data_IF_196644010301
#
_entry.id   IF_196644010301
#
_cell.length_a   1.000
_cell.length_b   1.000
_cell.length_c   1.000
_cell.angle_alpha   90.00
_cell.angle_beta   90.00
_cell.angle_gamma   90.00
#
_symmetry.space_group_name_H-M   'P 1'
#
loop_
_entity.id
_entity.type
_entity.pdbx_description
1 polymer ?
#
# COMPACT_ATOMS: atom_id res chain seq x y z
N UNK A 1 -23.94 -4.16 24.05
CA UNK A 1 -22.89 -2.98 24.04
C UNK A 1 -22.28 -2.58 23.02
N UNK A 2 -21.54 -1.99 22.03
CA UNK A 2 -21.45 -1.53 20.52
C UNK A 2 -19.83 -2.72 20.53
N UNK A 3 -19.50 -3.38 19.14
CA UNK A 3 -18.20 -3.66 19.09
C UNK A 3 -17.46 -2.85 18.67
N UNK A 4 -16.62 -2.26 18.84
CA UNK A 4 -15.96 -1.22 18.10
C UNK A 4 -13.94 -1.78 18.45
N UNK A 5 -13.82 -2.94 18.62
CA UNK A 5 -12.05 -3.13 18.78
C UNK A 5 -11.61 -2.00 19.87
N UNK A 6 -12.39 -1.38 20.56
CA UNK A 6 -11.30 -0.36 21.50
C UNK A 6 -11.12 1.08 20.61
N UNK A 7 -11.46 1.05 19.72
CA UNK A 7 -11.24 2.29 18.77
C UNK A 7 -12.10 3.22 18.76
N UNK A 8 -13.18 3.10 18.92
CA UNK A 8 -14.30 4.08 19.11
C UNK A 8 -14.87 4.09 20.79
N UNK A 9 -15.44 5.31 21.23
CA UNK A 9 -16.12 5.58 22.58
C UNK A 9 -17.76 5.42 22.37
N UNK A 10 -18.29 5.95 20.81
CA UNK A 10 -19.71 6.58 20.78
C UNK A 10 -19.98 5.49 19.39
N UNK A 11 -21.48 4.85 19.49
CA UNK A 11 -21.63 3.98 18.20
C UNK A 11 -23.32 5.01 18.03
N UNK A 12 -23.82 4.75 17.21
CA UNK A 12 -25.59 4.58 16.78
C UNK A 12 -25.93 3.34 16.36
N UNK A 13 -27.13 3.24 16.55
CA UNK A 13 -27.95 2.17 16.51
C UNK A 13 -28.35 2.12 15.51
N UNK A 14 -28.66 0.78 13.78
CA UNK A 14 -28.94 1.20 12.21
C UNK A 14 -30.01 -0.18 12.48
N UNK A 15 -31.33 0.49 12.64
CA UNK A 15 -32.15 -0.57 12.26
C UNK A 15 -32.27 -1.18 10.97
N UNK A 16 -32.29 -1.02 9.77
CA UNK A 16 -31.43 -1.75 8.63
C UNK A 16 -30.66 -2.85 8.99
N UNK A 17 -29.59 -2.35 9.82
CA UNK A 17 -28.49 -3.47 9.59
C UNK A 17 -29.17 -4.67 10.85
N UNK A 18 -29.39 -4.07 11.58
CA UNK A 18 -30.18 -4.97 12.69
C UNK A 18 -31.21 -5.80 11.70
N UNK A 19 -32.15 -5.42 11.09
CA UNK A 19 -32.91 -6.31 10.27
C UNK A 19 -31.65 -7.40 9.40
N UNK A 20 -31.27 -6.49 8.59
CA UNK A 20 -30.29 -7.63 7.59
C UNK A 20 -29.23 -8.73 8.78
N UNK A 21 -28.75 -8.29 9.83
CA UNK A 21 -28.16 -9.09 10.61
C UNK A 21 -28.98 -10.47 11.12
N UNK A 22 -29.96 -10.80 10.88
CA UNK A 22 -30.81 -11.05 11.43
C UNK A 22 -31.49 -10.91 12.86
N UNK A 23 -31.54 -9.96 13.57
CA UNK A 23 -32.09 -9.24 14.59
C UNK A 23 -30.88 -9.37 15.73
N UNK A 24 -29.64 -9.43 15.49
CA UNK A 24 -28.49 -10.24 16.42
C UNK A 24 -27.43 -8.41 16.52
N UNK A 25 -27.21 -7.24 15.15
CA UNK A 25 -26.45 -6.50 15.65
C UNK A 25 -26.66 -5.11 14.62
N UNK A 26 -27.23 -4.30 14.88
CA UNK A 26 -27.09 -2.81 14.36
C UNK A 26 -26.27 -1.77 14.82
N UNK A 27 -25.19 -2.37 15.68
CA UNK A 27 -24.61 -1.09 16.28
C UNK A 27 -23.92 -0.60 15.05
N UNK A 28 -23.31 0.95 15.01
CA UNK A 28 -22.70 0.97 14.10
C UNK A 28 -21.45 2.26 14.57
N UNK A 29 -19.89 2.14 14.83
CA UNK A 29 -19.06 2.80 15.24
C UNK A 29 -18.89 4.07 14.94
N UNK A 30 -18.47 5.31 15.91
CA UNK A 30 -18.76 6.67 15.66
C UNK A 30 -17.55 7.36 15.79
N UNK A 31 -16.69 7.18 14.77
CA UNK A 31 -15.65 8.32 14.57
C UNK A 31 -14.31 7.22 15.45
N UNK A 32 -14.58 6.45 14.64
CA UNK A 32 -12.75 5.62 14.18
C UNK A 32 -11.83 5.96 14.25
N UNK A 33 -11.01 5.72 15.97
CA UNK A 33 -9.41 6.36 15.96
C UNK A 33 -8.44 5.07 15.87
N UNK A 34 -7.53 5.90 15.65
CA UNK A 34 -6.37 4.79 15.46
C UNK A 34 -6.28 4.73 14.20
N UNK A 35 -6.56 5.27 13.12
CA UNK A 35 -6.09 5.29 11.70
C UNK A 35 -7.36 4.02 11.65
N UNK A 36 -8.46 3.48 12.13
CA UNK A 36 -9.17 2.43 11.97
C UNK A 36 -10.75 3.07 11.06
N UNK A 37 -11.05 2.22 10.36
CA UNK A 37 -12.16 2.50 9.68
C UNK A 37 -13.57 1.28 9.51
N UNK A 38 -14.66 1.46 9.05
CA UNK A 38 -15.73 0.46 9.20
C UNK A 38 -16.55 0.51 10.16
N UNK A 39 -17.58 -0.40 9.97
CA UNK A 39 -18.71 -0.05 10.97
C UNK A 39 -17.98 -0.75 12.48
N UNK A 40 -17.05 -1.66 12.60
CA UNK A 40 -16.74 -1.95 14.35
C UNK A 40 -15.75 -1.02 14.28
N UNK A 41 -14.85 -0.26 13.29
CA UNK A 41 -13.41 0.29 13.44
C UNK A 41 -12.65 -1.36 13.09
N UNK A 42 -12.39 -2.08 12.12
CA UNK A 42 -12.10 -3.35 12.19
C UNK A 42 -11.41 -3.57 11.14
N UNK A 43 -11.32 -2.30 9.88
CA UNK A 43 -9.97 -2.69 9.54
C UNK A 43 -9.28 -1.10 8.76
N UNK A 44 -8.18 -0.96 8.27
CA UNK A 44 -7.54 0.50 8.46
C UNK A 44 -7.96 1.62 7.40
N UNK A 45 -7.90 2.82 7.51
CA UNK A 45 -8.26 3.78 6.64
C UNK A 45 -7.88 3.94 5.68
N UNK A 46 -8.17 4.29 4.54
CA UNK A 46 -7.50 4.59 3.20
C UNK A 46 -5.79 5.28 3.55
N UNK A 47 -4.64 4.91 3.22
CA UNK A 47 -3.41 5.67 3.42
C UNK A 47 -2.76 5.07 4.40
N UNK A 48 -3.39 3.53 4.81
CA UNK A 48 -2.74 3.09 5.96
C UNK A 48 -3.63 1.40 5.57
N UNK A 49 -1.87 0.38 6.67
CA UNK A 49 -2.55 -0.93 6.45
C UNK A 49 -2.75 -1.58 7.45
N UNK A 50 -2.72 -3.00 7.57
CA UNK A 50 -2.55 -3.64 8.50
C UNK A 50 -1.55 -4.26 9.46
N UNK A 51 -1.23 -3.96 10.60
CA UNK A 51 0.11 -4.45 11.08
C UNK A 51 -0.32 -5.80 11.70
N UNK A 52 0.05 -6.76 10.91
CA UNK A 52 -0.25 -8.61 11.58
C UNK A 52 0.52 -8.36 13.00
N UNK A 53 1.87 -8.31 13.49
CA UNK A 53 2.31 -8.34 14.80
C UNK A 53 1.20 -7.72 16.11
N UNK A 54 0.14 -6.63 15.66
CA UNK A 54 -0.31 -6.31 16.93
C UNK A 54 -1.71 -7.05 16.56
N UNK A 55 -2.50 -7.13 18.04
CA UNK A 55 -3.68 -6.96 17.57
C UNK A 55 -4.46 -5.98 16.71
N UNK A 56 -6.11 -6.28 16.82
CA UNK A 56 -6.80 -5.49 15.95
C UNK A 56 -7.36 -4.27 16.50
N UNK A 57 -7.67 -4.68 18.12
CA UNK A 57 -7.75 -4.14 19.45
C UNK A 57 -6.49 -2.26 19.81
N UNK A 58 -4.88 -2.71 19.40
CA UNK A 58 -3.81 -2.16 19.54
C UNK A 58 -4.31 -0.79 18.74
N UNK A 59 -3.80 0.31 19.62
CA UNK A 59 -4.15 1.63 19.05
C UNK A 59 -2.83 1.99 17.91
N UNK A 60 -1.89 0.97 17.72
CA UNK A 60 -1.43 0.90 16.22
C UNK A 60 -1.45 -0.18 15.53
N UNK A 61 -2.49 -0.69 15.34
CA UNK A 61 -2.59 -1.56 14.23
C UNK A 61 -2.89 -1.70 12.71
N UNK A 62 -3.07 -0.26 12.61
CA UNK A 62 -2.39 0.52 11.41
C UNK A 62 -1.51 1.20 11.53
N UNK A 63 -0.80 1.26 10.11
CA UNK A 63 0.44 1.60 9.94
C UNK A 63 0.39 2.63 8.80
N UNK A 64 0.72 3.50 8.57
CA UNK A 64 0.98 4.60 7.35
C UNK A 64 1.22 3.91 6.46
N UNK A 65 1.11 3.92 5.50
CA UNK A 65 1.37 3.72 3.86
C UNK A 65 2.66 4.90 4.03
N UNK A 66 3.85 4.67 3.52
CA UNK A 66 4.88 5.49 2.89
C UNK A 66 5.15 5.54 1.58
N UNK A 67 4.34 5.39 0.96
CA UNK A 67 4.60 5.16 -0.70
C UNK A 67 5.64 6.45 -1.19
N UNK A 68 6.68 6.13 -1.92
CA UNK A 68 7.75 7.00 -2.52
C UNK A 68 6.69 8.12 -3.16
N UNK A 69 7.20 9.37 -3.54
CA UNK A 69 6.36 9.96 -4.31
C UNK A 69 6.49 10.14 -5.64
N UNK A 70 7.68 9.56 -5.51
CA UNK A 70 8.10 9.38 -7.74
C UNK A 70 7.98 8.90 -8.22
N UNK A 71 8.42 7.31 -6.75
CA UNK A 71 8.57 6.01 -7.52
C UNK A 71 6.80 4.79 -7.52
N UNK A 72 5.65 5.46 -6.50
CA UNK A 72 4.80 4.89 -6.67
C UNK A 72 3.86 5.98 -7.70
N UNK A 73 2.67 5.62 -8.36
CA UNK A 73 1.81 5.57 -8.43
C UNK A 73 0.54 6.43 -8.12
N UNK A 74 0.78 6.19 -6.69
CA UNK A 74 -0.38 6.61 -5.82
C UNK A 74 -0.06 6.24 -3.88
N UNK A 75 -0.32 7.13 -3.17
CA UNK A 75 -0.28 7.11 -1.64
C UNK A 75 -0.79 5.79 -1.16
N UNK A 76 -2.21 5.20 -1.68
CA UNK A 76 -3.02 4.57 -1.09
C UNK A 76 -2.28 2.62 -1.36
N UNK A 77 -1.32 2.36 -0.28
CA UNK A 77 -0.65 1.16 -0.04
C UNK A 77 -2.05 -0.18 -0.25
N UNK A 78 -1.46 -1.44 -0.44
CA UNK A 78 -2.45 -2.42 0.14
C UNK A 78 -2.43 -2.39 1.11
N UNK A 79 -4.20 -2.32 1.59
CA UNK A 79 -4.37 -2.48 3.06
C UNK A 79 -4.18 -3.86 4.01
N UNK A 80 -3.59 -5.02 3.38
CA UNK A 80 -3.00 -6.32 4.05
C UNK A 80 -1.97 -6.19 3.64
N UNK A 81 -1.07 -6.13 2.82
CA UNK A 81 0.33 -6.56 2.52
C UNK A 81 1.01 -4.91 3.18
N UNK A 82 0.48 -3.91 2.31
CA UNK A 82 1.43 -2.55 2.81
C UNK A 82 1.79 -2.31 1.59
N UNK A 83 1.98 -2.83 0.68
CA UNK A 83 2.39 -2.48 -0.78
C UNK A 83 1.89 -1.72 -1.30
N UNK A 84 2.70 -0.47 -1.99
CA UNK A 84 2.51 0.46 -2.31
C UNK A 84 2.35 0.31 -4.27
N UNK A 85 1.74 0.75 -4.60
CA UNK A 85 1.35 0.76 -6.35
C UNK A 85 2.78 1.68 -7.18
N UNK A 86 3.59 0.65 -7.62
CA UNK A 86 5.07 0.88 -7.92
C UNK A 86 4.69 0.95 -9.32
N UNK A 87 5.60 2.21 -10.10
CA UNK A 87 5.76 2.76 -11.30
C UNK A 87 6.52 1.25 -12.26
N UNK A 88 6.33 1.54 -13.31
CA UNK A 88 7.12 0.51 -14.36
C UNK A 88 9.04 0.82 -13.84
N UNK A 89 9.52 -0.87 -13.64
CA UNK A 89 10.42 -0.72 -13.33
C UNK A 89 11.33 -0.22 -11.58
N UNK A 90 10.07 0.18 -10.99
CA UNK A 90 10.42 0.38 -9.15
C UNK A 90 9.88 -0.36 -8.72
N UNK A 91 10.57 -1.05 -7.80
CA UNK A 91 10.47 -1.94 -6.45
C UNK A 91 10.55 -1.44 -4.92
N UNK A 92 10.55 -2.51 -4.55
CA UNK A 92 10.33 -1.97 -2.72
C UNK A 92 8.65 -2.06 -2.35
N UNK A 93 8.44 -2.44 -0.79
CA UNK A 93 7.11 -2.13 -0.47
C UNK A 93 6.63 -0.45 -0.28
N UNK A 94 7.41 0.77 -0.45
CA UNK A 94 7.14 1.87 -0.35
C UNK A 94 7.36 2.24 -1.80
N UNK A 95 7.90 1.42 -3.18
CA UNK A 95 7.90 1.75 -4.14
C UNK A 95 9.86 2.86 -4.31
N UNK A 96 10.87 2.41 -3.46
CA UNK A 96 11.81 3.53 -3.61
C UNK A 96 13.39 3.47 -4.00
N UNK A 97 13.25 2.14 -4.70
CA UNK A 97 14.84 1.19 -5.28
C UNK A 97 13.75 0.92 -7.29
N UNK A 98 14.68 0.90 -7.94
CA UNK A 98 15.05 0.72 -8.98
C UNK A 98 14.79 -1.04 -9.01
N UNK A 99 14.32 -1.79 -9.77
CA UNK A 99 14.37 -3.57 -10.12
C UNK A 99 15.64 -3.46 -10.63
N UNK A 100 16.23 -4.90 -10.21
CA UNK A 100 17.37 -5.32 -11.50
C UNK A 100 17.10 -5.05 -12.72
N UNK A 101 18.00 -4.88 -13.12
CA UNK A 101 17.80 -4.30 -14.76
C UNK A 101 17.80 -3.15 -14.54
N UNK A 102 17.40 -2.18 -13.89
CA UNK A 102 16.79 -0.63 -14.10
C UNK A 102 17.94 0.49 -13.63
N UNK A 103 17.94 1.20 -13.81
CA UNK A 103 18.81 2.18 -13.55
C UNK A 103 17.85 3.83 -13.14
N UNK A 104 18.36 4.56 -12.36
CA UNK A 104 17.74 5.98 -11.74
C UNK A 104 18.04 6.72 -12.78
N UNK A 105 16.64 7.46 -13.34
CA UNK A 105 16.53 8.29 -14.19
C UNK A 105 16.39 9.69 -13.46
N UNK A 106 16.23 10.84 -14.55
CA UNK A 106 16.18 12.19 -13.93
C UNK A 106 14.92 12.56 -13.90
N UNK A 107 13.71 11.64 -14.54
CA UNK A 107 12.41 11.62 -15.03
C UNK A 107 11.71 11.48 -13.84
N UNK A 108 10.65 12.54 -13.15
CA UNK A 108 9.81 11.97 -12.48
C UNK A 108 8.70 11.50 -12.91
N UNK A 109 8.02 11.00 -14.16
CA UNK A 109 7.02 10.30 -14.71
C UNK A 109 7.60 8.76 -14.93
N UNK A 110 9.41 8.90 -15.18
CA UNK A 110 9.62 7.35 -15.68
C UNK A 110 10.90 7.31 -14.71
N UNK A 111 11.03 6.96 -13.26
CA UNK A 111 12.51 7.41 -12.68
C UNK A 111 12.99 6.03 -12.61
N UNK A 112 12.66 5.14 -13.61
CA UNK A 112 13.79 4.28 -13.63
C UNK A 112 13.43 3.64 -15.02
N UNK A 113 14.19 3.36 -15.77
CA UNK A 113 14.82 3.05 -17.34
C UNK A 113 15.67 1.73 -17.50
N UNK A 114 14.99 1.00 -18.16
CA UNK A 114 15.46 -0.33 -18.14
C UNK A 114 17.08 -0.44 -19.04
N UNK A 115 18.13 -0.74 -18.44
CA UNK A 115 19.70 -1.02 -18.83
C UNK A 115 19.82 -1.43 -20.05
N UNK A 116 19.84 -1.01 -20.79
CA UNK A 116 20.61 -1.97 -22.46
C UNK A 116 21.11 -3.37 -22.08
N UNK A 117 20.66 -3.94 -22.86
CA UNK A 117 21.56 -5.65 -22.51
C UNK A 117 22.70 -4.91 -23.64
N UNK A 118 23.96 -4.87 -23.18
CA UNK A 118 25.04 -4.69 -23.74
C UNK A 118 25.57 -6.68 -24.37
N UNK A 119 25.03 -7.17 -25.24
CA UNK A 119 25.40 -8.20 -25.82
C UNK A 119 26.70 -8.18 -25.73
N UNK A 120 27.98 -9.09 -25.35
CA UNK A 120 29.26 -8.98 -25.32
C UNK A 120 29.63 -9.05 -26.74
N UNK A 121 29.00 -9.76 -27.33
CA UNK A 121 28.19 -10.08 -29.13
C UNK A 121 29.15 -9.26 -30.07
N UNK A 122 28.72 -8.04 -29.42
CA UNK A 122 28.52 -6.37 -30.70
C UNK A 122 30.22 -5.69 -30.72
N UNK A 123 30.56 -5.61 -29.35
CA UNK A 123 31.52 -4.86 -29.76
C UNK A 123 32.58 -5.64 -30.46
N UNK A 124 33.12 -7.03 -31.03
CA UNK A 124 33.97 -7.11 -31.49
C UNK A 124 34.17 -7.10 -32.83
N UNK A 125 32.80 -6.34 -33.92
CA UNK A 125 33.27 -6.29 -35.07
C UNK A 125 33.85 -4.71 -35.63
N UNK A 126 34.58 -4.37 -35.35
CA UNK A 126 34.75 -2.70 -35.77
C UNK A 126 36.37 -2.44 -35.59
N UNK A 127 37.45 -3.37 -35.30
CA UNK A 127 39.02 -3.08 -35.53
C UNK A 127 39.39 -3.88 -36.33
N UNK A 128 39.06 -4.79 -37.60
CA UNK A 128 39.67 -5.69 -38.67
C UNK A 128 39.20 -4.97 -40.02
N UNK A 129 40.23 -4.13 -40.79
CA UNK A 129 40.28 -3.81 -42.04
C UNK A 129 41.44 -3.98 -42.37
N UNK A 130 42.32 -4.80 -43.39
CA UNK A 130 43.54 -5.51 -43.81
C UNK A 130 44.41 -4.20 -44.74
N UNK A 131 44.79 -3.56 -44.98
CA UNK A 131 46.39 -3.50 -46.19
C UNK A 131 46.89 -2.77 -46.15
#
# INVERSE_FOLDING_TARGET
ACNCNLHARRCRFNMELYKLSGRKSGGVCLNCRHNTAGRHCHYCKEGFYRDLSKSITDRKACKACDCHPVGAAGKTCNQTTGQCPCKDGVTGLTCNRCAKGYQQSRSPVAPCIKIPAINPTSLVTSTEAPA
#
